data_IF_828119018783
#
_entry.id   IF_828119018783
#
_cell.length_a   1.000
_cell.length_b   1.000
_cell.length_c   1.000
_cell.angle_alpha   90.00
_cell.angle_beta   90.00
_cell.angle_gamma   90.00
#
_symmetry.space_group_name_H-M   'P 1'
#
loop_
_entity.id
_entity.type
_entity.pdbx_description
1 polymer ?
#
# COMPACT_ATOMS: atom_id res chain seq x y z
N UNK A 1 -21.71 -8.28 -1.07
CA UNK A 1 -21.00 -6.94 -0.97
C UNK A 1 -19.70 -7.41 -1.07
N UNK A 2 -18.83 -6.43 -1.87
CA UNK A 2 -17.55 -6.75 -2.81
C UNK A 2 -16.33 -6.60 -1.36
N UNK A 3 -16.53 -6.23 -1.06
CA UNK A 3 -15.31 -5.44 0.19
C UNK A 3 -15.15 -6.37 1.19
N UNK A 4 -15.88 -7.12 1.71
CA UNK A 4 -16.18 -7.72 2.97
C UNK A 4 -15.88 -9.17 2.65
N UNK A 5 -15.79 -9.32 1.47
CA UNK A 5 -15.21 -10.89 1.28
C UNK A 5 -13.07 -10.85 1.15
N UNK A 6 -13.22 -9.82 0.44
CA UNK A 6 -12.01 -9.88 0.36
C UNK A 6 -10.51 -9.25 1.68
N UNK A 7 -11.52 -8.80 2.46
CA UNK A 7 -10.94 -8.65 3.76
C UNK A 7 -11.14 -10.04 4.53
N UNK A 8 -12.01 -11.01 4.26
CA UNK A 8 -12.13 -12.08 5.01
C UNK A 8 -10.84 -13.03 4.09
N UNK A 9 -10.84 -12.93 2.75
CA UNK A 9 -10.18 -14.01 2.24
C UNK A 9 -8.16 -13.51 2.47
N UNK A 10 -8.13 -12.28 2.51
CA UNK A 10 -6.38 -11.54 3.25
C UNK A 10 -6.55 -12.22 4.18
N UNK A 11 -7.44 -12.19 5.63
CA UNK A 11 -7.03 -12.73 6.58
C UNK A 11 -7.15 -14.73 6.71
N UNK A 12 -7.65 -14.86 6.13
CA UNK A 12 -7.72 -16.70 5.92
C UNK A 12 -6.32 -17.05 4.86
N UNK A 13 -5.84 -16.20 3.99
CA UNK A 13 -3.98 -16.22 3.73
C UNK A 13 -3.07 -16.11 4.62
N UNK A 14 -3.43 -15.51 5.26
CA UNK A 14 -2.73 -14.84 7.08
C UNK A 14 -2.56 -16.31 7.72
N UNK A 15 -3.75 -17.13 8.13
CA UNK A 15 -3.63 -18.02 9.00
C UNK A 15 -3.39 -19.06 7.87
N UNK A 16 -3.69 -19.20 6.47
CA UNK A 16 -2.89 -19.94 6.15
C UNK A 16 -1.31 -20.27 5.86
N UNK A 17 -0.72 -18.78 6.33
CA UNK A 17 0.45 -18.65 6.39
C UNK A 17 1.56 -19.54 7.23
N UNK A 18 0.81 -19.28 8.76
CA UNK A 18 1.39 -19.92 9.74
C UNK A 18 1.81 -21.84 9.70
N UNK A 19 0.62 -22.39 8.67
CA UNK A 19 1.20 -23.50 8.59
C UNK A 19 1.45 -24.20 7.41
N UNK A 20 1.16 -23.67 6.44
CA UNK A 20 0.61 -24.20 5.53
C UNK A 20 1.75 -23.85 4.10
N UNK A 21 2.73 -22.13 4.85
CA UNK A 21 4.12 -21.66 3.71
C UNK A 21 5.47 -22.92 3.43
N UNK A 22 5.59 -23.22 4.73
CA UNK A 22 6.89 -23.96 5.41
C UNK A 22 6.81 -25.04 4.23
N UNK A 23 5.38 -26.19 4.36
CA UNK A 23 5.64 -27.08 3.67
C UNK A 23 5.80 -26.91 1.83
N UNK A 24 4.86 -25.65 1.78
CA UNK A 24 5.37 -25.44 0.34
C UNK A 24 6.36 -25.09 -0.39
N UNK A 25 7.36 -24.45 0.92
CA UNK A 25 8.72 -24.08 0.28
C UNK A 25 9.39 -24.96 0.27
N UNK A 26 9.35 -26.18 0.92
CA UNK A 26 10.35 -27.27 1.43
C UNK A 26 10.05 -28.15 0.07
N UNK A 27 8.65 -28.59 -0.60
CA UNK A 27 8.64 -28.78 -1.88
C UNK A 27 8.68 -28.80 -3.08
N UNK A 28 9.46 -27.00 -2.81
CA UNK A 28 9.61 -26.16 -4.10
C UNK A 28 11.15 -25.59 -4.48
N UNK A 29 11.62 -25.59 -3.34
CA UNK A 29 12.90 -25.10 -3.33
C UNK A 29 14.05 -26.24 -2.61
N UNK A 30 15.04 -26.35 -3.24
CA UNK A 30 16.09 -27.15 -3.20
C UNK A 30 16.81 -27.11 -2.18
N UNK A 31 16.87 -25.62 -1.45
CA UNK A 31 17.75 -25.25 -0.57
C UNK A 31 17.07 -25.15 0.96
N UNK A 32 17.91 -24.75 1.82
CA UNK A 32 17.14 -24.49 3.33
C UNK A 32 16.82 -23.33 3.87
N UNK A 33 15.30 -23.63 2.85
CA UNK A 33 14.36 -21.94 3.02
C UNK A 33 13.75 -22.06 3.90
N UNK A 34 13.69 -21.36 5.20
CA UNK A 34 12.85 -21.11 6.46
C UNK A 34 11.91 -20.09 5.96
N UNK A 35 10.68 -20.07 6.46
CA UNK A 35 9.87 -18.95 6.53
C UNK A 35 9.62 -18.28 8.08
N UNK A 36 10.01 -16.80 7.88
CA UNK A 36 10.39 -16.23 9.09
C UNK A 36 9.17 -15.43 9.64
N UNK A 37 8.32 -16.35 10.26
CA UNK A 37 6.59 -15.92 10.65
C UNK A 37 6.60 -15.13 11.80
N UNK A 38 8.11 -14.28 12.54
CA UNK A 38 7.67 -13.44 13.58
C UNK A 38 7.91 -11.31 12.68
N UNK A 39 8.47 -12.01 11.48
CA UNK A 39 8.47 -10.67 10.56
C UNK A 39 7.51 -10.90 9.00
N UNK A 40 6.35 -10.69 9.50
CA UNK A 40 5.38 -10.60 8.78
C UNK A 40 5.06 -9.01 8.03
N UNK A 41 4.83 -8.61 7.03
CA UNK A 41 4.46 -7.30 6.38
C UNK A 41 3.36 -7.72 5.61
N UNK A 42 2.12 -6.63 6.25
CA UNK A 42 1.30 -6.54 4.86
C UNK A 42 1.12 -5.58 4.06
N UNK A 43 1.11 -5.75 2.57
CA UNK A 43 1.09 -5.10 1.84
C UNK A 43 0.19 -4.96 0.94
N UNK A 44 -0.37 -3.85 0.32
CA UNK A 44 -1.51 -3.90 -1.35
C UNK A 44 -1.44 -2.91 -1.51
N UNK A 45 -2.53 -2.46 -2.92
CA UNK A 45 -2.49 -1.52 -3.81
C UNK A 45 -3.94 -1.37 -3.80
N UNK A 46 -4.58 -0.14 -4.35
CA UNK A 46 -5.78 0.07 -4.43
C UNK A 46 -6.53 0.30 -3.62
N UNK A 47 -7.71 -0.94 -3.82
CA UNK A 47 -8.78 -1.21 -3.04
C UNK A 47 -8.00 -2.57 -2.11
N UNK A 48 -7.19 -3.27 -2.51
CA UNK A 48 -5.98 -4.08 -1.71
C UNK A 48 -5.81 -3.20 -0.72
N UNK A 49 -4.49 -2.04 -0.96
CA UNK A 49 -4.05 -1.67 0.17
C UNK A 49 -5.25 -0.83 1.19
N UNK A 50 -6.55 -0.70 0.77
CA UNK A 50 -7.71 -0.90 1.72
C UNK A 50 -7.83 -1.90 2.82
N UNK A 51 -7.89 -2.82 1.77
CA UNK A 51 -8.02 -4.64 2.49
C UNK A 51 -6.73 -4.44 3.43
N UNK A 52 -5.46 -4.51 2.82
CA UNK A 52 -4.61 -4.13 3.69
C UNK A 52 -4.76 -3.57 5.28
N UNK A 53 -5.10 -2.27 5.14
CA UNK A 53 -5.36 -1.38 6.67
C UNK A 53 -6.70 -2.35 7.39
N UNK A 54 -7.30 -2.90 5.97
CA UNK A 54 -8.89 -3.19 6.90
C UNK A 54 -8.50 -4.46 8.31
N UNK A 55 -7.34 -5.70 7.66
CA UNK A 55 -6.71 -6.40 8.02
C UNK A 55 -6.19 -6.25 9.63
N UNK A 56 -5.05 -5.03 9.05
CA UNK A 56 -4.46 -4.71 10.23
C UNK A 56 -5.12 -4.18 11.25
N UNK A 57 -6.42 -3.19 11.09
CA UNK A 57 -7.22 -2.91 11.83
C UNK A 57 -8.44 -3.96 12.52
N UNK A 58 -8.06 -5.26 12.44
CA UNK A 58 -8.32 -6.73 12.82
C UNK A 58 -9.84 -6.76 12.22
N UNK A 59 -10.21 -6.39 11.20
CA UNK A 59 -11.34 -6.85 10.47
C UNK A 59 -11.32 -7.48 9.66
N UNK A 60 -10.13 -8.69 9.82
CA UNK A 60 -10.02 -10.39 9.65
C UNK A 60 -9.51 -10.96 11.21
N UNK A 61 -10.13 -11.80 11.29
CA UNK A 61 -9.30 -12.77 12.42
C UNK A 61 -8.26 -13.61 11.64
N UNK A 62 -7.14 -13.08 12.43
CA UNK A 62 -5.37 -13.44 11.89
C UNK A 62 -4.67 -14.28 13.36
N UNK A 63 -3.99 -14.92 12.90
CA UNK A 63 -3.18 -15.73 14.26
C UNK A 63 -2.16 -15.19 14.27
N UNK A 64 -1.27 -14.59 13.11
CA UNK A 64 -0.20 -13.98 13.01
C UNK A 64 -0.14 -12.63 13.02
N UNK A 65 1.10 -11.87 13.65
CA UNK A 65 1.08 -10.49 13.88
C UNK A 65 1.69 -10.11 12.55
N UNK A 66 1.65 -8.99 12.63
CA UNK A 66 2.06 -8.23 10.99
C UNK A 66 3.41 -6.70 12.24
N UNK A 67 4.54 -6.93 11.30
CA UNK A 67 5.48 -6.00 11.60
C UNK A 67 5.66 -4.99 11.12
N UNK A 68 5.03 -4.92 9.80
CA UNK A 68 4.83 -3.16 8.98
C UNK A 68 3.65 -3.21 8.19
N UNK A 69 3.06 -2.30 8.00
CA UNK A 69 1.91 -2.01 6.77
C UNK A 69 2.29 -0.98 5.75
N UNK A 70 2.09 -1.60 4.28
CA UNK A 70 2.40 -0.75 3.16
C UNK A 70 1.24 -0.29 2.58
N UNK A 71 0.71 0.66 2.20
CA UNK A 71 -0.21 1.37 1.60
C UNK A 71 -0.08 1.90 0.60
N UNK A 72 -0.10 0.90 -1.02
CA UNK A 72 0.25 1.70 -1.93
C UNK A 72 -1.06 2.24 -3.00
N UNK A 73 -0.77 3.16 -3.03
CA UNK A 73 -2.00 3.93 -3.11
C UNK A 73 -3.36 3.40 -2.72
N UNK A 74 -3.55 3.36 -1.98
CA UNK A 74 -4.85 2.73 -1.00
C UNK A 74 -6.11 3.65 -1.45
N UNK A 75 -7.17 3.19 -1.85
CA UNK A 75 -8.80 3.68 -1.72
C UNK A 75 -9.66 3.09 -1.32
N UNK A 76 -10.54 3.56 -0.54
CA UNK A 76 -11.59 3.50 0.41
C UNK A 76 -12.90 3.47 -0.86
N UNK A 77 -12.97 3.61 -1.95
CA UNK A 77 -13.93 3.37 -2.81
C UNK A 77 -14.22 4.61 -4.09
N UNK A 78 -15.38 4.98 -4.89
CA UNK A 78 -15.55 6.00 -5.90
C UNK A 78 -15.52 7.00 -5.53
N UNK A 79 -16.46 7.51 -4.44
CA UNK A 79 -16.20 8.88 -3.48
C UNK A 79 -16.45 8.97 -2.47
N UNK A 80 -16.20 10.41 -1.83
CA UNK A 80 -16.68 10.77 -0.39
C UNK A 80 -17.88 10.08 0.23
N UNK A 81 -18.69 9.79 -0.53
CA UNK A 81 -19.64 9.30 -0.37
C UNK A 81 -19.77 7.98 0.52
N UNK A 82 -20.20 8.03 2.05
CA UNK A 82 -20.00 6.48 2.44
C UNK A 82 -20.99 5.26 1.61
N UNK A 83 -22.35 5.72 1.13
CA UNK A 83 -22.65 4.19 0.69
C UNK A 83 -22.19 3.64 -0.59
N UNK A 84 -21.23 4.78 -1.06
CA UNK A 84 -20.33 4.04 -2.28
C UNK A 84 -19.26 3.81 -2.08
N UNK A 85 -18.90 4.19 -0.73
CA UNK A 85 -17.20 3.45 -0.14
C UNK A 85 -17.62 1.41 -0.03
N UNK A 86 -16.25 1.41 -0.71
CA UNK A 86 -16.35 -0.20 0.17
C UNK A 86 -16.13 -0.57 1.35
N UNK A 87 -16.84 -1.51 1.81
CA UNK A 87 -16.95 -2.19 3.20
C UNK A 87 -15.71 -3.33 3.43
N UNK A 88 -15.02 -3.27 4.56
CA UNK A 88 -15.59 -2.05 6.04
C UNK A 88 -15.51 -0.85 5.52
N UNK A 89 -15.85 -0.17 6.05
CA UNK A 89 -15.58 1.85 6.44
C UNK A 89 -14.63 1.79 7.46
N UNK A 90 -13.28 1.61 6.72
CA UNK A 90 -11.97 1.82 7.82
C UNK A 90 -11.63 4.07 8.03
N UNK A 91 -11.82 4.23 6.73
CA UNK A 91 -11.94 5.56 6.62
C UNK A 91 -12.79 6.48 8.11
N UNK A 92 -12.07 7.06 8.71
CA UNK A 92 -13.47 7.36 10.07
C UNK A 92 -12.91 9.24 9.73
N UNK A 93 -12.31 9.91 8.84
CA UNK A 93 -12.15 11.02 8.91
C UNK A 93 -11.67 12.15 9.70
N UNK A 94 -11.00 11.92 11.05
CA UNK A 94 -10.37 11.74 12.17
C UNK A 94 -8.90 12.10 11.67
N UNK A 95 -8.04 12.69 12.47
CA UNK A 95 -6.40 12.67 11.95
C UNK A 95 -6.13 11.30 13.11
N UNK A 96 -5.51 10.58 13.10
CA UNK A 96 -4.79 9.53 14.00
C UNK A 96 -5.38 8.70 14.56
N UNK A 97 -6.67 8.15 13.91
CA UNK A 97 -7.65 7.41 14.50
C UNK A 97 -7.69 6.16 14.72
N UNK A 98 -7.06 5.03 13.48
CA UNK A 98 -6.06 4.31 12.79
C UNK A 98 -5.61 3.57 14.32
N UNK A 99 -5.84 2.76 14.93
CA UNK A 99 -5.37 2.20 16.14
C UNK A 99 -4.26 0.93 15.58
N UNK A 100 -2.84 1.02 14.86
CA UNK A 100 -2.30 0.44 14.85
C UNK A 100 -0.81 0.22 15.43
N UNK A 101 -0.45 -0.91 15.74
CA UNK A 101 0.35 -1.09 16.50
C UNK A 101 1.78 -1.16 15.89
N UNK A 102 2.10 -1.07 14.84
CA UNK A 102 3.36 -1.18 13.84
C UNK A 102 3.75 -0.25 12.68
N UNK A 103 4.70 0.07 12.36
CA UNK A 103 5.16 1.05 11.67
C UNK A 103 3.81 0.92 10.36
N UNK A 104 3.81 2.44 9.95
CA UNK A 104 2.87 2.17 8.33
C UNK A 104 3.56 3.23 7.54
N UNK A 105 4.03 2.75 6.12
CA UNK A 105 4.28 3.58 4.74
C UNK A 105 2.92 3.41 3.95
N UNK A 106 2.65 5.18 3.68
CA UNK A 106 1.68 4.93 2.46
C UNK A 106 2.01 5.50 1.05
N UNK A 107 2.50 4.91 0.35
CA UNK A 107 2.87 5.51 -0.98
C UNK A 107 1.83 5.72 -1.84
N UNK A 108 1.61 7.14 -1.68
CA UNK A 108 0.74 7.82 -3.21
C UNK A 108 0.67 7.82 -4.22
N UNK A 109 0.03 8.35 -5.37
CA UNK A 109 0.14 8.93 -6.47
C UNK A 109 -0.30 10.45 -7.16
N UNK A 110 0.14 11.01 -7.53
CA UNK A 110 -0.41 12.54 -7.76
C UNK A 110 -0.95 12.62 -8.35
N UNK A 111 -1.52 11.96 -9.85
CA UNK A 111 -2.44 11.65 -10.68
C UNK A 111 -3.58 10.85 -10.55
N UNK A 112 -3.85 10.28 -9.00
CA UNK A 112 -4.81 9.46 -8.74
C UNK A 112 -6.26 10.17 -8.62
N UNK A 113 -6.17 11.16 -7.90
CA UNK A 113 -7.51 12.35 -8.67
C UNK A 113 -8.27 12.31 -9.47
N UNK A 114 -6.92 12.78 -10.58
CA UNK A 114 -7.64 12.97 -12.04
C UNK A 114 -8.38 12.14 -12.44
N UNK A 115 -9.19 12.61 -13.55
CA UNK A 115 -10.08 11.60 -14.16
C UNK A 115 -9.23 10.87 -15.42
N UNK A 116 -9.71 9.90 -15.21
CA UNK A 116 -9.15 8.62 -16.65
C UNK A 116 -9.71 9.59 -18.20
N UNK A 117 -8.86 9.30 -19.24
CA UNK A 117 -9.05 9.64 -20.43
C UNK A 117 -10.67 8.87 -21.01
N UNK A 118 -11.28 7.43 -20.66
CA UNK A 118 -11.82 6.74 -20.98
C UNK A 118 -13.16 6.85 -19.98
N UNK A 119 -13.00 7.23 -18.82
CA UNK A 119 -14.05 6.95 -17.74
C UNK A 119 -13.99 8.55 -16.63
N UNK A 120 -15.42 8.75 -16.55
CA UNK A 120 -15.30 10.19 -16.04
C UNK A 120 -15.34 10.03 -14.10
N UNK A 121 -14.29 8.86 -13.92
CA UNK A 121 -14.41 8.69 -12.71
C UNK A 121 -12.78 8.35 -12.27
N UNK A 122 -12.42 9.33 -11.29
CA UNK A 122 -10.95 9.32 -11.04
C UNK A 122 -10.93 7.73 -10.02
N UNK A 123 -9.48 7.37 -10.12
CA UNK A 123 -9.30 5.91 -9.52
C UNK A 123 -8.91 6.22 -8.30
N UNK A 124 -8.36 7.10 -7.71
CA UNK A 124 -7.81 7.36 -6.60
C UNK A 124 -8.61 9.00 -5.81
N UNK A 125 -9.78 8.60 -6.15
CA UNK A 125 -10.37 10.37 -5.82
C UNK A 125 -10.20 10.91 -4.29
N UNK A 126 -10.10 12.00 -4.20
CA UNK A 126 -9.85 12.61 -3.35
C UNK A 126 -11.32 12.41 -2.17
N UNK A 127 -10.27 12.53 -0.49
CA UNK A 127 -11.92 11.91 0.45
C UNK A 127 -11.51 10.78 0.85
N UNK A 128 -11.15 10.06 -0.34
CA UNK A 128 -10.85 8.19 -0.25
C UNK A 128 -9.58 7.56 -0.44
N UNK A 129 -8.71 8.03 -0.65
CA UNK A 129 -7.34 8.40 -1.22
C UNK A 129 -6.22 8.21 -0.09
N UNK A 130 -5.02 7.95 -0.68
CA UNK A 130 -3.16 7.56 0.05
C UNK A 130 -3.56 9.11 1.12
N UNK A 131 -4.22 10.02 0.88
CA UNK A 131 -4.09 11.32 2.13
C UNK A 131 -5.08 10.83 3.18
N UNK A 132 -6.23 10.14 2.92
CA UNK A 132 -7.02 10.05 4.04
C UNK A 132 -6.43 8.70 4.42
N UNK A 133 -5.54 7.42 4.28
CA UNK A 133 -5.18 6.94 4.94
C UNK A 133 -3.93 7.52 5.44
N UNK A 134 -2.86 8.36 4.82
CA UNK A 134 -1.98 8.70 5.56
C UNK A 134 -2.45 9.54 7.03
N UNK A 135 -3.17 10.21 6.69
CA UNK A 135 -4.00 11.53 7.91
C UNK A 135 -4.55 10.23 9.24
N UNK A 136 -4.91 9.47 8.86
CA UNK A 136 -5.67 8.85 9.56
C UNK A 136 -4.64 7.60 10.41
N UNK A 137 -3.36 7.64 10.14
CA UNK A 137 -1.96 6.70 10.51
C UNK A 137 -1.82 7.54 12.22
N UNK A 138 -1.22 6.45 13.43
CA UNK A 138 -0.82 7.54 13.97
C UNK A 138 0.92 7.02 13.80
N UNK A 139 1.82 7.78 14.60
CA UNK A 139 3.13 7.20 14.64
C UNK A 139 3.58 5.67 14.76
N UNK A 140 4.62 5.44 14.27
CA UNK A 140 5.13 6.03 13.52
C UNK A 140 4.68 5.64 12.09
N UNK A 141 4.86 6.83 11.35
CA UNK A 141 3.93 6.45 9.80
C UNK A 141 4.98 7.31 8.83
N UNK A 142 4.62 7.03 7.65
CA UNK A 142 5.42 8.08 6.27
C UNK A 142 4.40 8.05 5.57
N UNK A 143 4.85 8.98 4.43
CA UNK A 143 4.11 9.07 3.29
C UNK A 143 4.98 9.84 2.12
N UNK A 144 4.62 9.15 1.18
CA UNK A 144 5.40 9.38 -0.11
C UNK A 144 4.60 9.89 -1.13
N UNK A 145 4.26 10.45 -1.98
CA UNK A 145 3.52 11.24 -3.27
C UNK A 145 4.43 10.67 -4.56
N UNK A 146 4.48 9.69 -5.80
CA UNK A 146 4.80 10.20 -6.65
C UNK A 146 4.38 11.27 -7.78
N UNK A 147 4.66 12.27 -7.93
CA UNK A 147 3.81 13.08 -8.12
C UNK A 147 3.02 13.34 -9.75
N UNK A 148 4.59 12.74 -10.51
CA UNK A 148 3.58 13.05 -11.90
C UNK A 148 3.07 11.67 -12.82
N UNK A 149 2.63 10.48 -11.65
CA UNK A 149 2.42 9.17 -12.11
C UNK A 149 0.94 9.20 -11.60
N UNK A 150 0.22 8.38 -11.70
CA UNK A 150 -1.07 7.54 -12.02
C UNK A 150 -1.39 6.24 -10.90
N UNK A 151 -2.63 6.06 -10.86
CA UNK A 151 -2.74 5.37 -9.71
C UNK A 151 -2.37 3.66 -10.69
N UNK A 152 -2.39 3.52 -11.56
CA UNK A 152 -1.85 2.54 -12.41
C UNK A 152 -0.71 2.55 -12.85
N UNK A 153 0.33 3.48 -13.00
CA UNK A 153 1.54 3.31 -13.95
C UNK A 153 2.91 2.62 -12.91
N UNK A 154 2.38 2.04 -11.60
CA UNK A 154 3.00 1.50 -10.75
C UNK A 154 2.81 -0.42 -10.94
N UNK A 155 2.04 -0.78 -11.76
CA UNK A 155 1.52 -2.32 -12.39
C UNK A 155 2.67 -2.60 -13.15
N UNK A 156 2.70 -3.63 -13.25
CA UNK A 156 3.36 -4.94 -13.90
C UNK A 156 3.00 -4.79 -15.68
N UNK A 157 3.75 -4.41 -16.71
CA UNK A 157 3.29 -3.84 -18.43
C UNK A 157 2.20 -5.10 -18.89
N UNK A 158 1.60 -6.42 -18.16
CA UNK A 158 1.13 -7.04 -18.62
C UNK A 158 -0.40 -7.11 -18.29
N UNK A 159 -0.87 -5.87 -17.30
CA UNK A 159 -2.17 -5.37 -17.46
C UNK A 159 -2.60 -5.04 -18.72
N UNK A 160 -3.81 -5.47 -18.91
CA UNK A 160 -4.63 -4.95 -20.05
C UNK A 160 -4.95 -3.40 -20.53
N UNK A 161 -4.94 -3.54 -21.48
CA UNK A 161 -4.87 -2.06 -22.50
C UNK A 161 -6.26 -1.01 -21.63
N UNK A 162 -7.25 -2.23 -21.47
CA UNK A 162 -8.38 -1.51 -21.26
C UNK A 162 -8.50 -0.66 -19.30
N UNK A 163 -7.59 -1.60 -18.38
CA UNK A 163 -8.03 -1.21 -16.95
C UNK A 163 -6.70 -0.06 -16.97
N UNK A 164 -5.98 -0.01 -17.94
CA UNK A 164 -5.14 1.68 -17.69
C UNK A 164 -5.80 2.84 -18.76
N UNK A 165 -6.37 2.66 -19.68
CA UNK A 165 -7.32 3.62 -19.86
C UNK A 165 -8.52 4.96 -19.10
N UNK A 166 -8.70 3.66 -17.29
CA UNK A 166 -9.58 4.02 -16.69
C UNK A 166 -9.36 5.33 -15.27
N UNK A 167 -7.93 4.97 -15.76
CA UNK A 167 -7.45 5.78 -14.70
C UNK A 167 -6.26 7.33 -15.52
N UNK A 168 -6.46 8.21 -14.98
CA UNK A 168 -5.13 8.67 -15.32
C UNK A 168 -4.00 8.85 -15.22
N UNK A 169 -2.83 8.55 -16.15
CA UNK A 169 -1.43 8.01 -16.39
C UNK A 169 -0.74 9.32 -16.38
N UNK A 170 0.17 8.86 -15.80
CA UNK A 170 1.33 10.19 -16.03
C UNK A 170 2.41 9.42 -17.47
N UNK A 171 3.14 10.55 -17.96
CA UNK A 171 3.45 10.62 -18.99
C UNK A 171 4.92 9.84 -19.45
N UNK A 172 5.59 10.40 -17.55
CA UNK A 172 7.33 9.31 -17.41
C UNK A 172 6.47 8.15 -17.27
N UNK A 173 8.36 7.40 -18.07
CA UNK A 173 8.65 5.96 -17.79
C UNK A 173 7.89 5.31 -16.80
N UNK A 174 7.23 3.92 -16.84
CA UNK A 174 6.53 3.28 -15.69
C UNK A 174 7.75 2.45 -14.64
N UNK A 175 8.46 1.92 -15.58
CA UNK A 175 10.01 1.88 -15.03
C UNK A 175 10.63 3.06 -13.37
N UNK A 176 10.64 3.83 -14.14
CA UNK A 176 10.90 4.69 -12.87
C UNK A 176 9.75 4.46 -11.56
N UNK A 177 8.49 4.77 -12.03
CA UNK A 177 7.80 4.87 -10.60
C UNK A 177 8.01 3.39 -9.97
N UNK A 178 8.00 1.84 -10.80
CA UNK A 178 8.64 0.66 -10.54
C UNK A 178 9.63 0.98 -9.54
N UNK A 179 10.40 1.20 -10.15
CA UNK A 179 11.88 1.14 -8.75
C UNK A 179 11.56 2.38 -8.06
N UNK A 180 10.94 3.23 -8.22
CA UNK A 180 11.04 4.20 -6.76
C UNK A 180 9.95 3.47 -5.65
N UNK A 181 8.70 3.11 -5.78
CA UNK A 181 8.57 1.89 -5.15
C UNK A 181 9.41 1.24 -4.52
N UNK A 182 9.65 0.11 -5.34
CA UNK A 182 10.10 -1.04 -4.90
C UNK A 182 11.72 -0.32 -4.07
N UNK A 183 11.57 0.42 -4.31
CA UNK A 183 13.20 1.90 -3.44
C UNK A 183 12.48 2.00 -1.59
N UNK A 184 11.41 2.74 -2.03
CA UNK A 184 10.82 3.05 -1.09
C UNK A 184 10.28 2.08 0.18
N UNK A 185 9.59 1.20 -0.30
CA UNK A 185 9.30 0.07 0.18
C UNK A 185 10.55 -1.22 1.05
N UNK A 186 11.69 -1.17 -0.18
CA UNK A 186 12.58 -1.82 0.34
C UNK A 186 13.37 -0.71 1.79
N UNK A 187 13.78 0.62 1.63
CA UNK A 187 14.28 1.24 2.71
C UNK A 187 13.36 1.46 4.37
N UNK A 188 12.12 1.66 3.58
CA UNK A 188 11.20 1.35 4.94
C UNK A 188 11.50 -0.08 5.44
N UNK A 189 11.06 -1.03 5.15
CA UNK A 189 11.11 -2.56 5.58
C UNK A 189 12.97 -3.03 6.61
N UNK A 190 13.94 -2.02 5.82
CA UNK A 190 15.22 -2.25 5.89
C UNK A 190 15.47 -1.37 7.64
N UNK A 191 14.99 0.13 7.19
CA UNK A 191 14.81 0.48 8.66
C UNK A 191 13.96 0.05 9.96
N UNK A 192 12.87 -0.29 9.67
CA UNK A 192 12.09 -0.69 11.00
C UNK A 192 12.29 -2.50 11.00
N UNK A 193 12.63 -3.65 10.17
CA UNK A 193 13.13 -4.62 10.29
C UNK A 193 13.95 -4.99 10.45
N UNK A 194 14.99 -4.61 10.14
CA UNK A 194 16.43 -4.54 10.13
C UNK A 194 17.42 -3.54 10.92
N UNK A 195 17.03 -2.56 11.64
CA UNK A 195 17.52 -1.26 11.88
C UNK A 195 18.64 -0.32 11.27
N UNK A 196 18.04 -0.68 9.47
CA UNK A 196 19.18 -0.55 8.68
C UNK A 196 18.61 1.02 8.46
N UNK A 197 18.49 2.35 8.90
CA UNK A 197 17.95 3.75 8.54
C UNK A 197 18.79 4.51 7.74
N UNK A 198 19.78 3.73 6.86
CA UNK A 198 20.48 5.37 5.73
C UNK A 198 19.71 5.41 4.71
N UNK A 199 19.35 4.74 3.80
CA UNK A 199 18.63 4.62 2.69
C UNK A 199 17.12 5.32 3.18
N UNK A 200 16.86 4.71 4.29
CA UNK A 200 15.72 5.80 4.84
C UNK A 200 15.47 7.08 4.46
N UNK A 201 16.33 7.49 5.70
CA UNK A 201 17.03 8.85 5.98
C UNK A 201 17.60 9.56 4.52
N UNK A 202 18.04 9.12 3.77
CA UNK A 202 18.31 9.86 2.63
C UNK A 202 17.56 10.22 2.07
N UNK A 203 16.41 9.46 1.85
CA UNK A 203 15.06 9.65 0.51
C UNK A 203 14.32 10.65 1.29
N UNK A 204 14.26 10.79 2.75
CA UNK A 204 13.75 11.80 3.42
C UNK A 204 14.11 12.84 3.29
N UNK A 205 15.89 13.31 3.47
CA UNK A 205 16.38 14.54 2.94
C UNK A 205 16.21 15.04 1.91
N UNK A 206 17.01 14.16 0.72
CA UNK A 206 16.71 14.21 -0.44
C UNK A 206 15.78 13.30 -1.64
N UNK A 207 14.45 13.92 -1.63
CA UNK A 207 13.63 13.20 -2.25
C UNK A 207 13.90 13.18 -3.73
N UNK A 208 15.09 13.77 -4.24
CA UNK A 208 15.33 13.83 -5.58
C UNK A 208 16.28 12.26 -5.72
N UNK A 209 16.70 11.81 -5.04
CA UNK A 209 17.59 10.45 -4.83
C UNK A 209 17.04 9.18 -5.78
N UNK A 210 15.06 9.64 -5.28
CA UNK A 210 14.43 8.39 -6.61
C UNK A 210 14.20 8.51 -7.66
N UNK A 211 14.14 7.49 -8.39
CA UNK A 211 13.88 7.40 -10.13
C UNK A 211 12.91 8.82 -10.42
N UNK A 212 12.00 8.02 -9.88
CA UNK A 212 10.19 9.05 -10.01
C UNK A 212 10.47 10.18 -9.25
N UNK A 213 10.05 11.83 -9.72
CA UNK A 213 9.91 12.76 -9.02
C UNK A 213 8.60 12.54 -7.39
N UNK A 214 9.27 12.62 -6.17
CA UNK A 214 8.47 12.70 -5.53
C UNK A 214 7.92 13.88 -4.81
N UNK A 215 6.92 14.17 -4.30
CA UNK A 215 6.55 15.77 -3.52
C UNK A 215 7.44 14.94 -2.44
N UNK A 216 7.19 16.56 -1.41
CA UNK A 216 8.34 16.35 -0.06
C UNK A 216 7.56 15.47 0.80
N UNK A 217 8.51 14.32 1.33
CA UNK A 217 8.07 13.44 2.15
C UNK A 217 7.86 13.93 3.41
N UNK A 218 6.24 13.00 3.86
CA UNK A 218 6.07 13.34 5.15
C UNK A 218 6.79 12.15 6.33
N UNK A 219 6.79 12.56 7.43
CA UNK A 219 7.76 11.35 7.95
C UNK A 219 7.33 12.37 9.95
N UNK A 220 6.49 10.97 10.24
CA UNK A 220 6.29 11.20 11.81
C UNK A 220 7.18 9.52 12.61
N UNK A 221 7.65 10.04 13.21
CA UNK A 221 8.74 8.72 13.94
C UNK A 221 7.91 8.31 14.98
#
# INVERSE_FOLDING_TARGET
MPGLCEVKFAGKVANWIAGGLQPKISENVQENVQAKLDTIVLAGHSKGGKTAFAVALGHAETTLKFSALIGIDPVAGPSKCKITRTLPHILTGKAQSFDLNMPVVVIGTGLGPETGNCFPIACAPDGVNHEEFFYECKPPCAHFVTKDYGHMDMLDDDVSSLLKCMCKNGIAPKDLMRRTLGGLVVAFLKAYLYNQWEDFKAILEDPNLAPAKLEDPVFYP
#
